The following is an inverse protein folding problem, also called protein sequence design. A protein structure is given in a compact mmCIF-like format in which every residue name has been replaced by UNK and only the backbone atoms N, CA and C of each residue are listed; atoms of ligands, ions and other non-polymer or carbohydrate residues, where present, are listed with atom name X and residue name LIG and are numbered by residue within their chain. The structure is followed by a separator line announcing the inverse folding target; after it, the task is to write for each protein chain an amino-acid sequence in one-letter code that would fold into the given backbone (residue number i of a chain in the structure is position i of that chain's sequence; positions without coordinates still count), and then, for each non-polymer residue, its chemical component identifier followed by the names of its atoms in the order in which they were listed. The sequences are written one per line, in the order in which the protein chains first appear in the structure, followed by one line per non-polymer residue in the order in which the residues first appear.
data_IF_886066422311
#
_entry.id   IF_886066422311
#
_cell.length_a   1.000
_cell.length_b   1.000
_cell.length_c   1.000
_cell.angle_alpha   90.00
_cell.angle_beta   90.00
_cell.angle_gamma   90.00
#
_symmetry.space_group_name_H-M   'P 1'
#
loop_
_entity.id
_entity.type
_entity.pdbx_description
1 polymer ?
#
# COMPACT_ATOMS: atom_id res chain seq x y z
N UNK A 1 1.30 7.85 -1.27
CA UNK A 1 2.49 7.09 -2.26
C UNK A 1 3.70 7.29 -1.48
N UNK A 2 4.55 6.44 -0.78
CA UNK A 2 6.04 6.56 -0.82
C UNK A 2 6.77 5.84 -1.38
N UNK A 3 7.38 6.91 -2.66
CA UNK A 3 7.99 6.60 -3.61
C UNK A 3 9.44 7.12 -3.57
N UNK A 4 9.97 7.39 -1.91
CA UNK A 4 11.59 7.51 -1.76
C UNK A 4 11.67 6.74 -0.88
N UNK A 5 13.49 6.60 -0.91
CA UNK A 5 13.98 5.90 0.44
C UNK A 5 14.87 6.55 1.44
N UNK A 6 14.89 6.48 2.39
CA UNK A 6 15.73 7.06 3.04
C UNK A 6 16.94 5.81 4.03
N UNK A 7 17.42 6.25 4.32
CA UNK A 7 18.97 5.38 5.44
C UNK A 7 18.78 6.48 6.64
N UNK A 8 17.98 5.89 8.22
CA UNK A 8 18.25 6.48 9.29
C UNK A 8 19.55 6.13 9.73
N UNK A 9 19.80 7.58 10.28
CA UNK A 9 21.52 7.45 10.58
C UNK A 9 21.67 7.43 12.21
N UNK A 10 20.96 7.83 12.71
CA UNK A 10 20.39 7.88 14.20
C UNK A 10 19.37 8.67 14.60
N UNK A 11 19.02 8.00 15.83
CA UNK A 11 17.60 9.11 16.48
C UNK A 11 18.23 9.27 17.79
N UNK A 12 17.84 10.43 18.08
CA UNK A 12 18.00 11.02 19.56
C UNK A 12 16.89 11.38 20.27
N UNK A 13 17.15 11.50 21.80
CA UNK A 13 16.17 11.63 23.08
C UNK A 13 16.88 12.66 24.15
N UNK A 14 16.27 13.02 24.61
CA UNK A 14 15.15 13.54 25.12
C UNK A 14 14.35 14.32 23.76
N UNK A 15 15.05 15.28 23.04
CA UNK A 15 14.19 15.56 22.10
C UNK A 15 14.66 14.54 20.76
N UNK A 16 13.30 14.03 20.63
CA UNK A 16 12.94 13.08 19.40
C UNK A 16 13.46 13.65 17.86
N UNK A 17 14.56 13.88 17.04
CA UNK A 17 15.20 14.03 16.36
C UNK A 17 15.56 12.75 15.41
N UNK A 18 15.06 12.70 14.35
CA UNK A 18 15.95 11.55 13.22
C UNK A 18 16.84 12.63 12.18
N UNK A 19 18.04 11.54 12.23
CA UNK A 19 18.84 12.36 11.34
C UNK A 19 18.94 11.26 10.23
N UNK A 20 18.85 11.68 9.09
CA UNK A 20 18.49 11.13 7.66
C UNK A 20 19.37 11.44 6.60
N UNK A 21 19.48 10.32 5.64
CA UNK A 21 20.33 10.70 4.10
C UNK A 21 19.18 9.67 3.23
N UNK A 22 18.72 10.48 2.19
CA UNK A 22 17.97 10.55 1.13
C UNK A 22 19.37 9.45 0.23
N UNK A 23 18.32 8.30 -0.68
CA UNK A 23 18.73 7.41 -1.37
C UNK A 23 18.64 7.79 -2.62
N UNK A 24 19.30 7.95 -3.70
CA UNK A 24 19.34 8.03 -4.91
C UNK A 24 19.43 6.90 -5.75
N UNK A 25 18.62 6.20 -7.05
CA UNK A 25 18.80 5.62 -7.82
C UNK A 25 20.08 5.35 -8.65
N UNK A 26 20.62 4.69 -8.31
CA UNK A 26 21.68 4.11 -8.93
C UNK A 26 22.11 3.26 -10.09
N UNK A 27 22.34 3.75 -11.19
CA UNK A 27 21.97 3.43 -12.53
C UNK A 27 23.20 2.55 -13.33
N UNK A 28 22.92 1.90 -13.80
CA UNK A 28 23.89 0.75 -14.33
C UNK A 28 23.83 0.80 -16.25
N UNK A 29 23.23 1.34 -16.59
CA UNK A 29 22.39 1.61 -18.53
C UNK A 29 21.77 2.87 -18.55
N UNK A 30 22.86 3.34 -19.96
CA UNK A 30 22.06 3.94 -20.72
C UNK A 30 20.58 5.12 -20.88
N UNK A 31 19.96 3.72 -20.58
CA UNK A 31 18.21 4.13 -20.88
C UNK A 31 17.68 4.36 -19.63
N UNK A 32 18.42 3.73 -18.11
CA UNK A 32 17.83 4.29 -17.24
C UNK A 32 18.17 5.80 -16.67
N UNK A 33 19.16 6.29 -17.67
CA UNK A 33 19.12 7.30 -17.40
C UNK A 33 18.42 8.56 -17.78
N UNK A 34 17.81 8.15 -18.58
CA UNK A 34 16.48 8.81 -19.36
C UNK A 34 15.38 9.10 -18.53
N UNK A 35 15.16 8.00 -18.16
CA UNK A 35 13.88 7.59 -16.99
C UNK A 35 14.34 8.58 -15.81
N UNK A 36 15.83 8.67 -15.38
CA UNK A 36 15.84 9.19 -14.23
C UNK A 36 15.65 10.60 -14.40
N UNK A 37 16.48 11.35 -15.66
CA UNK A 37 16.75 12.81 -15.83
C UNK A 37 15.02 13.25 -15.81
N UNK A 38 13.93 12.40 -16.66
CA UNK A 38 12.74 12.83 -16.93
C UNK A 38 11.92 12.83 -15.68
N UNK A 39 12.57 12.36 -13.81
CA UNK A 39 12.21 12.48 -13.13
C UNK A 39 11.41 11.52 -12.18
N UNK A 40 10.87 10.19 -13.10
CA UNK A 40 10.06 9.57 -13.37
C UNK A 40 10.28 8.66 -12.27
N UNK A 41 9.33 7.89 -11.54
CA UNK A 41 9.80 7.20 -9.92
C UNK A 41 10.43 6.07 -10.19
N UNK A 42 11.23 5.77 -8.81
CA UNK A 42 11.73 4.15 -9.03
C UNK A 42 11.49 3.72 -7.65
N UNK A 43 10.64 2.79 -8.35
CA UNK A 43 10.42 2.18 -6.86
C UNK A 43 10.70 0.97 -6.27
N UNK A 44 11.53 0.59 -7.12
CA UNK A 44 12.75 -0.49 -6.81
C UNK A 44 14.01 -0.81 -7.20
N UNK A 45 14.86 -1.39 -7.26
CA UNK A 45 15.81 -1.68 -7.64
C UNK A 45 17.93 -1.29 -6.90
N UNK A 46 18.60 -0.45 -7.42
CA UNK A 46 19.56 0.07 -6.95
C UNK A 46 19.83 1.43 -6.89
N UNK A 47 19.87 1.30 -5.28
CA UNK A 47 20.15 3.19 -4.62
C UNK A 47 21.87 3.10 -4.24
N UNK A 48 22.01 4.20 -3.79
CA UNK A 48 23.23 4.77 -3.13
C UNK A 48 22.72 5.96 -2.44
N UNK A 49 23.26 5.94 -1.26
CA UNK A 49 23.44 7.77 -0.52
C UNK A 49 23.50 8.91 -1.60
N UNK A 50 22.18 9.45 -1.70
CA UNK A 50 22.52 10.95 -2.43
C UNK A 50 23.73 11.64 -1.48
N UNK A 51 24.16 12.86 -2.68
CA UNK A 51 24.73 13.51 -2.72
C UNK A 51 24.79 14.82 -1.67
N UNK A 52 23.80 14.89 -1.25
CA UNK A 52 23.03 15.46 -0.26
C UNK A 52 23.70 14.94 1.13
N UNK A 53 24.48 16.27 2.33
CA UNK A 53 24.58 15.35 3.72
C UNK A 53 22.91 14.96 3.91
N UNK A 54 23.71 14.86 5.55
CA UNK A 54 21.91 14.09 5.98
C UNK A 54 21.02 15.19 7.20
N UNK A 55 20.27 15.19 6.41
CA UNK A 55 19.07 15.96 7.00
C UNK A 55 18.48 15.59 8.33
N UNK A 56 18.22 16.36 9.28
CA UNK A 56 17.42 16.27 10.58
C UNK A 56 16.41 16.70 10.58
N UNK A 57 15.44 15.62 10.99
CA UNK A 57 13.90 15.86 10.65
C UNK A 57 13.29 15.56 12.57
N UNK A 58 12.08 16.26 12.94
CA UNK A 58 11.40 16.15 14.17
C UNK A 58 10.10 15.42 14.42
N UNK A 59 9.40 15.42 15.45
CA UNK A 59 8.46 14.68 15.77
C UNK A 59 7.69 15.01 14.20
N UNK A 60 7.62 16.35 14.30
CA UNK A 60 6.52 17.29 13.61
C UNK A 60 6.43 16.62 12.25
N UNK A 61 7.49 15.98 11.78
CA UNK A 61 7.70 15.47 10.04
C UNK A 61 7.09 13.80 10.00
N UNK A 62 6.22 13.93 10.71
CA UNK A 62 5.33 11.94 11.24
C UNK A 62 5.32 11.80 9.10
N UNK A 63 4.45 12.90 8.85
CA UNK A 63 4.36 12.18 7.08
C UNK A 63 5.29 11.68 6.37
N UNK A 64 7.11 11.96 6.90
CA UNK A 64 8.10 11.30 6.11
C UNK A 64 8.68 10.16 6.08
N UNK A 65 7.96 9.06 7.01
CA UNK A 65 8.14 8.03 7.08
C UNK A 65 6.84 7.30 6.90
N UNK A 66 6.76 5.93 6.24
CA UNK A 66 5.44 5.27 5.92
C UNK A 66 6.05 3.78 6.69
N UNK A 67 7.22 3.18 6.18
CA UNK A 67 7.95 1.43 6.84
C UNK A 67 9.16 1.31 6.29
N UNK A 68 9.24 0.76 7.25
CA UNK A 68 10.46 -0.47 7.36
C UNK A 68 10.92 -0.79 6.06
N UNK A 69 11.75 -0.80 4.90
CA UNK A 69 12.13 -1.36 3.67
C UNK A 69 13.52 -2.58 4.22
N UNK A 70 12.95 -3.80 3.31
CA UNK A 70 14.26 -4.87 3.52
C UNK A 70 14.90 -4.23 2.77
N UNK A 71 16.70 -4.23 2.51
CA UNK A 71 17.09 -4.50 1.72
C UNK A 71 18.41 -5.14 1.40
N UNK A 72 19.09 -5.80 0.50
CA UNK A 72 19.98 -6.29 0.35
C UNK A 72 21.37 -5.26 0.03
N UNK A 73 22.96 -5.52 1.22
CA UNK A 73 23.61 -4.53 0.60
C UNK A 73 25.39 -5.11 1.21
N UNK A 74 26.22 -5.45 -0.23
CA UNK A 74 27.51 -5.87 0.42
C UNK A 74 28.36 -4.72 1.02
N UNK A 75 29.58 -5.05 1.50
CA UNK A 75 30.57 -4.16 2.32
C UNK A 75 30.40 -2.97 1.48
N UNK A 76 30.61 -2.63 0.72
CA UNK A 76 30.82 -1.09 -0.45
C UNK A 76 29.71 -1.21 -1.25
N UNK A 77 28.86 -2.07 -1.04
CA UNK A 77 27.94 -2.18 -1.93
C UNK A 77 26.50 -0.68 -2.18
N UNK A 78 26.28 -0.98 -3.45
CA UNK A 78 24.47 -0.07 -3.16
C UNK A 78 23.70 -0.26 -2.63
N UNK A 79 22.30 -0.12 -1.81
CA UNK A 79 21.37 -0.37 -1.43
C UNK A 79 20.55 -1.51 -2.16
N UNK A 80 20.09 -2.68 -2.37
CA UNK A 80 19.65 -3.02 -3.27
C UNK A 80 17.95 -3.37 -2.44
N UNK A 81 17.00 -2.55 -3.27
CA UNK A 81 15.62 -2.68 -2.53
C UNK A 81 14.97 -3.60 -3.81
N UNK A 82 14.41 -4.64 -3.48
CA UNK A 82 13.80 -5.33 -4.81
C UNK A 82 12.13 -6.19 -3.98
N UNK A 83 11.42 -6.16 -4.80
CA UNK A 83 9.88 -7.02 -4.25
C UNK A 83 10.38 -8.38 -3.98
N UNK A 84 9.73 -8.59 -2.53
CA UNK A 84 10.02 -10.19 -2.04
C UNK A 84 8.06 -10.70 -1.66
N UNK A 85 8.56 -12.17 -1.93
CA UNK A 85 7.39 -12.73 -2.10
C UNK A 85 6.47 -12.92 -0.75
N UNK A 86 5.33 -12.42 -1.01
CA UNK A 86 4.11 -12.34 0.15
C UNK A 86 4.33 -10.76 0.65
N UNK A 87 4.63 -9.83 -0.29
CA UNK A 87 4.65 -7.79 -0.24
C UNK A 87 3.54 -7.84 -1.52
N UNK A 88 2.65 -6.78 -1.09
CA UNK A 88 1.61 -6.17 -1.93
C UNK A 88 2.16 -4.88 -2.41
N UNK A 89 2.55 -4.84 -3.83
CA UNK A 89 2.90 -3.77 -4.58
C UNK A 89 2.04 -3.29 -5.62
N UNK A 90 2.06 -1.68 -5.48
CA UNK A 90 1.60 -0.98 -6.66
C UNK A 90 2.41 -0.95 -7.95
N UNK A 91 1.73 -1.22 -9.07
CA UNK A 91 2.18 -1.46 -10.19
C UNK A 91 1.90 0.01 -10.81
N UNK A 92 2.63 0.47 -12.15
CA UNK A 92 1.90 1.86 -13.13
C UNK A 92 1.20 0.74 -14.06
N UNK A 93 0.34 0.96 -14.32
CA UNK A 93 -1.01 1.14 -15.21
C UNK A 93 -0.31 1.06 -16.66
N UNK A 94 0.00 0.04 -17.91
CA UNK A 94 -0.06 0.63 -19.06
C UNK A 94 1.70 1.41 -19.16
N UNK A 95 2.21 0.53 -18.08
CA UNK A 95 3.48 0.99 -18.09
C UNK A 95 4.35 1.12 -19.76
N UNK A 96 5.26 1.87 -20.01
CA UNK A 96 6.10 1.82 -20.60
C UNK A 96 7.41 2.24 -20.94
N UNK A 97 8.69 1.91 -20.84
CA UNK A 97 10.42 2.18 -20.70
C UNK A 97 10.30 3.67 -21.78
N UNK A 98 9.70 3.65 -22.50
CA UNK A 98 9.54 4.99 -23.92
C UNK A 98 8.68 6.09 -22.98
N UNK A 99 8.73 5.86 -21.82
CA UNK A 99 7.76 7.53 -20.95
C UNK A 99 9.09 8.15 -20.33
N UNK A 100 9.98 7.42 -20.70
CA UNK A 100 11.24 8.46 -20.31
C UNK A 100 11.71 9.41 -21.71
N UNK A 101 10.88 9.49 -22.74
CA UNK A 101 11.09 10.39 -24.12
C UNK A 101 10.27 11.64 -24.09
N UNK A 102 8.81 11.10 -23.05
CA UNK A 102 8.35 11.89 -22.65
C UNK A 102 7.55 12.11 -21.72
N UNK A 103 8.16 12.39 -20.66
CA UNK A 103 7.75 12.19 -19.25
C UNK A 103 6.93 13.31 -18.70
N UNK A 104 6.77 14.53 -19.36
CA UNK A 104 5.63 15.15 -18.60
C UNK A 104 4.29 14.89 -19.19
N UNK A 105 4.04 14.11 -19.69
CA UNK A 105 2.89 13.85 -20.92
C UNK A 105 2.83 12.20 -19.77
N UNK A 106 3.09 12.02 -18.93
CA UNK A 106 3.45 10.70 -18.26
C UNK A 106 3.62 10.76 -16.70
N UNK A 107 2.79 12.27 -16.13
CA UNK A 107 2.78 12.93 -14.80
C UNK A 107 1.72 12.22 -14.14
N UNK A 108 0.46 11.28 -13.99
CA UNK A 108 -0.62 11.14 -13.87
C UNK A 108 -0.67 9.68 -14.22
N UNK A 109 -0.93 8.86 -12.86
CA UNK A 109 -0.29 7.38 -12.68
C UNK A 109 -1.43 6.58 -12.05
N UNK A 110 -2.16 5.44 -13.48
CA UNK A 110 -2.97 4.58 -12.97
C UNK A 110 -2.18 3.46 -12.11
N UNK A 111 -2.59 2.95 -11.65
CA UNK A 111 -2.22 1.93 -10.60
C UNK A 111 -2.71 0.40 -10.86
N UNK A 112 -2.01 -0.97 -10.94
CA UNK A 112 -2.62 -2.05 -10.74
C UNK A 112 -1.74 -2.74 -9.15
N UNK A 113 -2.74 -3.61 -8.37
CA UNK A 113 -2.19 -3.46 -7.22
C UNK A 113 -1.93 -5.36 -7.00
N UNK A 114 -0.18 -5.70 -6.77
CA UNK A 114 -0.18 -7.35 -7.06
C UNK A 114 0.31 -7.32 -5.89
N UNK A 115 0.25 -9.01 -5.56
CA UNK A 115 1.05 -9.68 -4.97
C UNK A 115 1.94 -10.46 -5.19
N UNK A 116 3.05 -10.42 -4.40
CA UNK A 116 4.57 -10.97 -5.36
C UNK A 116 4.29 -12.68 -5.03
N UNK A 117 4.46 -13.36 -6.03
CA UNK A 117 4.58 -14.83 -5.51
C UNK A 117 5.61 -15.51 -5.94
N UNK A 118 6.57 -15.12 -6.41
CA UNK A 118 8.06 -15.96 -6.58
C UNK A 118 8.99 -14.84 -5.33
N UNK A 119 10.06 -15.75 -5.40
CA UNK A 119 11.17 -14.70 -5.12
C UNK A 119 11.96 -14.09 -6.17
N UNK A 120 12.35 -12.85 -5.89
CA UNK A 120 13.29 -12.61 -7.21
C UNK A 120 14.48 -13.33 -8.00
N UNK A 121 14.97 -13.50 -8.56
CA UNK A 121 15.62 -14.26 -9.50
C UNK A 121 16.35 -13.40 -10.55
N UNK A 122 17.76 -12.63 -9.96
CA UNK A 122 18.30 -12.43 -11.21
C UNK A 122 18.60 -13.21 -12.99
N UNK A 123 18.02 -12.26 -13.43
CA UNK A 123 17.77 -12.92 -15.14
C UNK A 123 16.51 -13.40 -15.09
N UNK A 124 15.77 -14.08 -14.45
CA UNK A 124 14.64 -14.35 -14.77
C UNK A 124 13.63 -13.73 -14.85
N UNK A 125 13.30 -12.85 -13.31
CA UNK A 125 12.38 -11.93 -13.66
C UNK A 125 11.51 -12.32 -11.83
N UNK A 126 10.49 -12.54 -11.54
CA UNK A 126 9.55 -12.87 -10.75
C UNK A 126 8.15 -12.89 -11.38
N UNK A 127 7.03 -13.62 -11.08
CA UNK A 127 5.86 -13.62 -10.79
C UNK A 127 4.87 -12.93 -9.64
N UNK A 128 3.94 -12.59 -10.19
CA UNK A 128 3.33 -11.49 -9.49
C UNK A 128 1.72 -12.05 -9.73
N UNK A 129 0.76 -11.52 -8.82
CA UNK A 129 -1.16 -11.81 -9.20
C UNK A 129 -1.57 -10.59 -8.65
N UNK A 130 -2.39 -10.24 -9.56
CA UNK A 130 -3.35 -9.31 -9.30
C UNK A 130 -4.43 -9.73 -8.31
N UNK A 131 -4.46 -8.62 -7.72
CA UNK A 131 -5.51 -8.67 -6.75
C UNK A 131 -6.89 -7.66 -6.88
N UNK A 132 -8.10 -7.96 -6.66
CA UNK A 132 -9.65 -7.19 -6.64
C UNK A 132 -9.67 -6.62 -5.51
N UNK A 133 -9.74 -5.57 -5.86
CA UNK A 133 -10.52 -4.56 -4.26
C UNK A 133 -12.01 -5.39 -4.13
N UNK A 134 -12.08 -5.17 -2.81
CA UNK A 134 -13.15 -6.62 -2.45
C UNK A 134 -14.43 -5.25 -2.65
N UNK A 135 -15.49 -5.62 -2.93
CA UNK A 135 -16.47 -4.77 -3.41
C UNK A 135 -17.26 -4.24 -1.88
N UNK A 136 -17.53 -3.04 -1.55
CA UNK A 136 -18.29 -2.07 -0.12
C UNK A 136 -16.86 -1.30 1.01
N UNK A 137 -15.75 -2.16 0.73
CA UNK A 137 -14.23 -1.81 1.34
C UNK A 137 -13.85 -0.63 0.26
N UNK A 138 -13.34 0.04 1.37
CA UNK A 138 -11.81 1.29 0.66
C UNK A 138 -10.66 0.44 0.41
N UNK A 139 -10.12 -0.09 1.47
CA UNK A 139 -8.72 -0.70 1.66
C UNK A 139 -8.41 -2.02 1.61
N UNK A 140 -9.51 -3.62 1.72
CA UNK A 140 -9.11 -4.35 1.08
C UNK A 140 -9.54 -5.14 -0.28
N UNK A 141 -8.48 -6.01 -0.14
CA UNK A 141 -7.87 -6.32 -1.60
C UNK A 141 -7.68 -8.09 -1.16
N UNK A 142 -8.14 -8.96 -2.93
CA UNK A 142 -8.19 -10.56 -2.39
C UNK A 142 -7.57 -10.41 -3.90
N UNK A 143 -7.21 -11.96 -3.74
CA UNK A 143 -6.13 -12.38 -5.03
C UNK A 143 -7.78 -12.71 -5.89
N UNK A 144 -7.65 -12.43 -7.64
CA UNK A 144 -8.51 -12.61 -8.54
C UNK A 144 -8.75 -13.72 -8.37
N UNK A 145 -10.03 -13.99 -8.74
CA UNK A 145 -10.93 -15.26 -9.15
C UNK A 145 -10.48 -15.99 -10.00
N UNK A 146 -10.24 -17.36 -10.28
CA UNK A 146 -9.63 -18.78 -10.58
C UNK A 146 -10.09 -18.71 -12.37
N UNK A 147 -10.80 -17.87 -12.86
CA UNK A 147 -11.13 -18.14 -13.95
C UNK A 147 -10.43 -16.30 -15.02
N UNK A 148 -10.25 -15.81 -14.44
CA UNK A 148 -8.97 -15.03 -15.06
C UNK A 148 -7.87 -15.29 -14.99
N UNK A 149 -7.05 -14.50 -15.72
CA UNK A 149 -5.41 -14.96 -15.96
C UNK A 149 -5.08 -13.64 -14.62
N UNK A 150 -4.61 -14.78 -13.52
CA UNK A 150 -4.50 -13.93 -12.28
C UNK A 150 -3.30 -13.31 -12.28
N UNK A 151 -2.66 -14.03 -12.74
CA UNK A 151 -0.87 -14.25 -12.75
C UNK A 151 0.09 -14.02 -13.51
N UNK A 152 0.82 -13.18 -13.69
CA UNK A 152 1.82 -12.75 -14.68
C UNK A 152 3.38 -12.78 -14.45
N UNK A 153 4.38 -12.97 -15.20
CA UNK A 153 5.73 -12.41 -14.93
C UNK A 153 6.29 -11.29 -15.64
N UNK A 154 6.88 -10.09 -14.34
CA UNK A 154 7.71 -9.11 -14.83
C UNK A 154 9.01 -9.13 -15.34
N UNK A 155 9.52 -9.18 -16.42
CA UNK A 155 10.79 -9.39 -16.58
C UNK A 155 12.14 -8.25 -16.49
N UNK A 156 13.47 -8.90 -16.06
CA UNK A 156 14.28 -7.56 -15.19
C UNK A 156 14.40 -6.78 -15.74
N UNK A 157 13.96 -6.46 -17.12
CA UNK A 157 14.18 -5.31 -17.92
C UNK A 157 13.15 -4.20 -17.79
N UNK A 158 11.91 -4.63 -16.87
CA UNK A 158 10.77 -3.45 -16.87
C UNK A 158 10.34 -4.11 -15.29
N UNK A 159 11.97 -3.52 -14.29
CA UNK A 159 11.26 -3.33 -12.74
C UNK A 159 10.87 -1.77 -13.00
N UNK A 160 10.83 -1.13 -13.55
CA UNK A 160 10.34 0.62 -13.54
C UNK A 160 8.57 0.23 -13.42
N UNK A 161 8.70 -0.93 -13.61
CA UNK A 161 6.58 -0.85 -13.99
C UNK A 161 6.52 -0.48 -12.31
N UNK A 162 7.51 -1.29 -11.21
CA UNK A 162 7.45 -1.25 -9.59
C UNK A 162 7.17 0.60 -9.23
N UNK A 163 5.73 1.08 -8.91
CA UNK A 163 5.98 2.62 -8.26
C UNK A 163 6.36 2.21 -6.94
N UNK A 164 5.83 1.22 -5.77
CA UNK A 164 6.25 1.23 -4.39
C UNK A 164 5.39 0.23 -3.78
N UNK A 165 6.04 -0.68 -3.18
CA UNK A 165 5.67 -1.35 -2.00
C UNK A 165 4.63 -1.05 -1.14
N UNK A 166 3.04 -1.14 -1.22
CA UNK A 166 1.66 -1.17 -0.36
C UNK A 166 2.38 -2.23 0.66
N UNK A 167 2.22 -1.13 2.38
CA UNK A 167 2.13 -1.93 3.87
C UNK A 167 0.68 -2.51 3.39
N UNK A 168 0.75 -3.84 4.15
CA UNK A 168 -0.34 -4.68 3.96
C UNK A 168 -0.65 -5.46 5.55
N UNK A 169 -1.36 -6.02 5.64
CA UNK A 169 -2.07 -7.12 6.58
C UNK A 169 -2.45 -7.83 5.78
N UNK A 170 -2.62 -9.15 6.22
CA UNK A 170 -3.03 -10.55 5.76
C UNK A 170 -4.70 -11.08 6.83
N UNK A 171 -5.44 -11.01 6.13
CA UNK A 171 -6.89 -11.36 6.56
C UNK A 171 -6.95 -12.36 6.70
N UNK A 172 -7.63 -13.11 8.20
CA UNK A 172 -8.40 -14.26 8.68
C UNK A 172 -9.76 -14.52 7.96
N UNK A 173 -10.65 -13.65 7.85
CA UNK A 173 -12.09 -13.44 7.61
C UNK A 173 -12.56 -14.02 8.16
N UNK A 174 -12.23 -13.51 9.66
CA UNK A 174 -13.06 -13.24 11.04
C UNK A 174 -13.10 -11.92 11.69
N UNK A 175 -12.48 -11.06 10.71
CA UNK A 175 -12.23 -9.59 11.04
C UNK A 175 -13.49 -9.09 11.21
N UNK A 176 -14.24 -8.47 10.31
CA UNK A 176 -15.72 -8.33 9.89
C UNK A 176 -16.75 -9.37 8.79
N UNK A 177 -17.80 -8.64 9.08
CA UNK A 177 -18.99 -9.47 7.51
C UNK A 177 -18.42 -9.09 6.40
N UNK A 178 -18.24 -9.75 5.35
CA UNK A 178 -17.79 -9.51 4.00
C UNK A 178 -16.43 -9.06 3.81
N UNK A 179 -15.77 -9.58 5.14
CA UNK A 179 -13.73 -9.89 4.64
C UNK A 179 -13.50 -11.00 4.58
N UNK A 180 -13.38 -11.60 3.11
CA UNK A 180 -12.41 -12.91 3.04
C UNK A 180 -11.30 -13.07 3.33
N UNK A 181 -11.51 -14.31 3.78
CA UNK A 181 -10.35 -14.58 4.51
C UNK A 181 -9.08 -15.18 3.35
N UNK A 182 -7.72 -15.05 3.71
CA UNK A 182 -6.59 -14.82 2.39
C UNK A 182 -6.78 -13.25 2.01
N UNK A 183 -7.66 -12.55 1.84
CA UNK A 183 -7.72 -11.32 1.28
C UNK A 183 -6.83 -10.65 2.04
N UNK A 184 -5.97 -8.93 1.87
CA UNK A 184 -5.12 -8.35 2.56
C UNK A 184 -5.69 -6.71 2.66
N UNK A 185 -5.86 -6.16 3.68
CA UNK A 185 -6.25 -4.89 4.17
C UNK A 185 -4.95 -3.96 4.14
N UNK A 186 -4.90 -2.92 3.48
CA UNK A 186 -3.87 -2.29 2.73
C UNK A 186 -3.22 -0.63 3.23
N UNK A 187 -2.79 -0.19 3.99
CA UNK A 187 -2.51 0.92 4.02
C UNK A 187 -3.10 2.02 2.81
N UNK A 188 -4.32 2.74 3.49
CA UNK A 188 -4.56 3.85 2.60
C UNK A 188 -3.94 4.61 2.01
N UNK A 189 -3.17 5.32 2.89
CA UNK A 189 -2.17 5.99 2.53
C UNK A 189 -0.51 5.92 1.11
N UNK A 190 -0.73 4.76 1.21
CA UNK A 190 -0.38 3.67 -0.06
C UNK A 190 -1.67 3.18 -1.27
N UNK A 191 -2.36 3.76 -1.14
CA UNK A 191 -3.19 3.93 -2.04
C UNK A 191 -3.64 5.47 -2.92
N UNK A 192 -3.76 5.22 -3.98
CA UNK A 192 -4.05 7.15 -5.01
C UNK A 192 -5.28 7.49 -3.74
N UNK A 193 -5.72 9.24 -3.89
CA UNK A 193 -6.34 9.40 -3.41
C UNK A 193 -7.33 9.17 -4.39
N UNK A 194 -7.62 9.18 -5.47
CA UNK A 194 -8.53 8.96 -6.47
C UNK A 194 -8.82 7.38 -7.09
N UNK A 195 -9.80 6.88 -6.27
CA UNK A 195 -9.41 4.93 -6.40
C UNK A 195 -10.21 4.83 -7.94
N UNK A 196 -10.17 5.65 -8.54
CA UNK A 196 -10.21 5.52 -10.22
C UNK A 196 -9.08 5.09 -10.68
N UNK A 197 -8.01 5.63 -10.65
CA UNK A 197 -6.65 5.54 -10.69
C UNK A 197 -6.39 4.06 -10.13
N UNK A 198 -7.13 2.87 -9.43
CA UNK A 198 -6.74 1.90 -9.13
C UNK A 198 -7.30 0.77 -9.92
N UNK A 199 -6.54 0.21 -10.72
CA UNK A 199 -6.92 -0.87 -12.08
C UNK A 199 -6.77 -2.36 -11.52
N UNK A 200 -8.23 -2.71 -11.64
CA UNK A 200 -7.83 -4.48 -11.07
C UNK A 200 -9.30 -5.36 -12.13
N UNK A 201 -8.67 -6.89 -11.78
CA UNK A 201 -9.59 -7.14 -12.88
C UNK A 201 -11.18 -7.58 -12.95
N UNK A 202 -11.27 -7.24 -11.58
CA UNK A 202 -12.66 -7.82 -11.30
C UNK A 202 -13.73 -6.38 -11.45
N UNK A 203 -13.10 -4.93 -12.11
CA UNK A 203 -13.74 -3.65 -12.05
C UNK A 203 -14.02 -3.51 -13.59
N UNK A 204 -13.75 -4.23 -14.61
CA UNK A 204 -14.05 -4.28 -16.15
C UNK A 204 -15.60 -5.28 -16.14
N UNK A 205 -15.71 -5.95 -15.36
CA UNK A 205 -16.71 -6.60 -14.54
C UNK A 205 -17.99 -5.66 -14.04
N UNK A 206 -17.27 -5.05 -13.32
CA UNK A 206 -18.35 -4.17 -12.67
C UNK A 206 -18.64 -2.78 -13.45
N UNK A 207 -17.69 -2.53 -13.87
CA UNK A 207 -17.94 -1.01 -15.03
C UNK A 207 -19.22 -2.12 -16.58
N UNK A 208 -19.06 -2.88 -16.82
CA UNK A 208 -19.88 -3.54 -18.36
C UNK A 208 -21.41 -3.54 -17.47
N UNK A 209 -21.63 -4.46 -16.33
CA UNK A 209 -22.43 -4.58 -15.59
C UNK A 209 -23.96 -3.25 -15.59
N UNK A 210 -22.68 -2.31 -14.75
CA UNK A 210 -23.60 -1.13 -14.83
C UNK A 210 -24.19 -0.28 -15.83
N UNK A 211 -23.58 -0.43 -17.16
CA UNK A 211 -24.04 0.14 -18.26
C UNK A 211 -24.91 -0.60 -18.73
N UNK A 212 -24.77 -1.70 -18.33
CA UNK A 212 -26.48 -2.31 -19.30
C UNK A 212 -27.39 -2.33 -18.02
N UNK A 213 -27.65 -1.15 -16.92
CA UNK A 213 -28.73 -0.82 -15.63
C UNK A 213 -29.32 0.43 -15.27
N UNK A 214 -28.95 1.40 -17.13
CA UNK A 214 -29.83 2.70 -17.14
C UNK A 214 -31.28 2.46 -16.70
N UNK A 215 -31.49 3.04 -15.46
CA UNK A 215 -32.96 3.05 -15.16
C UNK A 215 -33.64 3.96 -16.03
N UNK A 216 -35.23 3.73 -16.16
CA UNK A 216 -36.10 3.97 -16.57
C UNK A 216 -36.85 5.36 -15.47
N UNK A 217 -36.86 6.71 -15.55
CA UNK A 217 -36.66 7.71 -14.93
C UNK A 217 -38.56 7.03 -15.02
N UNK A 218 -39.02 7.17 -13.44
CA UNK A 218 -39.98 7.13 -13.11
C UNK A 218 -40.82 8.34 -12.11
N UNK A 219 -41.16 9.51 -12.77
CA UNK A 219 -41.73 10.78 -12.28
C UNK A 219 -42.72 10.13 -11.41
N UNK A 220 -43.04 10.73 -10.09
CA UNK A 220 -43.92 11.30 -9.25
C UNK A 220 -44.00 13.05 -8.52
N UNK A 221 -44.88 13.54 -8.67
CA UNK A 221 -44.30 14.90 -8.45
C UNK A 221 -44.65 15.50 -7.00
N UNK A 222 -44.49 16.43 -6.75
CA UNK A 222 -44.45 16.79 -5.31
C UNK A 222 -46.03 17.38 -5.15
N UNK A 223 -46.18 17.89 -3.61
CA UNK A 223 -47.31 18.12 -3.56
C UNK A 223 -46.84 18.58 -1.65
N UNK A 224 -47.59 19.40 -1.47
CA UNK A 224 -46.55 20.13 0.28
C UNK A 224 -47.90 20.48 1.74
N UNK A 225 -46.87 20.21 2.26
CA UNK A 225 -47.56 19.70 3.96
C UNK A 225 -48.17 20.98 4.51
N UNK A 226 -49.14 20.23 5.60
CA UNK A 226 -50.29 20.88 6.02
C UNK A 226 -50.65 20.65 7.93
N UNK A 227 -50.46 21.55 8.41
CA UNK A 227 -49.91 21.38 9.91
C UNK A 227 -51.37 21.25 10.86
N UNK A 228 -50.69 20.91 12.26
CA UNK A 228 -50.85 20.23 13.46
C UNK A 228 -52.16 20.01 13.86
N UNK A 229 -52.56 18.91 14.64
CA UNK A 229 -52.84 19.19 16.10
C UNK A 229 -52.53 18.20 17.18
N UNK A 230 -52.56 18.80 18.75
CA UNK A 230 -52.25 18.10 19.72
C UNK A 230 -52.85 17.17 20.06
N UNK A 231 -51.69 16.28 20.78
CA UNK A 231 -52.33 16.22 22.64
C UNK A 231 -51.80 14.14 22.81
N UNK A 232 -52.29 14.19 24.07
CA UNK A 232 -51.71 13.24 25.18
C UNK A 232 -50.55 12.37 25.68
N UNK A 233 -49.64 12.57 26.18
CA UNK A 233 -48.87 11.48 27.42
C UNK A 233 -50.47 11.17 28.20
N UNK A 234 -50.28 10.03 29.28
CA UNK A 234 -49.09 9.52 29.61
C UNK A 234 -49.01 8.09 29.97
N UNK A 235 -48.17 7.33 30.62
CA UNK A 235 -47.29 7.21 31.42
C UNK A 235 -46.46 6.61 32.10
N UNK A 236 -45.57 6.44 32.85
CA UNK A 236 -44.43 5.56 33.69
C UNK A 236 -43.75 3.76 32.64
N UNK A 237 -43.09 3.78 33.55
CA UNK A 237 -41.74 3.59 34.43
C UNK A 237 -40.38 3.01 33.99
N UNK A 238 -39.02 3.13 34.07
CA UNK A 238 -38.60 3.70 35.46
C UNK A 238 -37.97 2.16 35.91
N UNK A 239 -36.53 1.81 35.93
CA UNK A 239 -35.21 1.19 36.40
C UNK A 239 -34.28 0.94 35.37
N UNK A 240 -32.74 1.23 35.43
CA UNK A 240 -32.56 0.99 36.34
C UNK A 240 -31.08 -0.04 36.74
N UNK A 241 -30.08 0.18 36.60
CA UNK A 241 -28.70 -0.84 37.24
C UNK A 241 -28.74 -2.00 37.31
N UNK A 242 -27.63 -2.32 37.54
CA UNK A 242 -26.59 -2.02 38.03
C UNK A 242 -24.93 -2.75 37.53
N UNK A 243 -23.89 -2.21 38.17
CA UNK A 243 -22.37 -2.81 37.74
C UNK A 243 -22.06 -3.73 37.96
N UNK A 244 -20.94 -4.19 37.36
CA UNK A 244 -20.66 -5.68 37.98
C UNK A 244 -18.91 -5.11 37.36
N UNK A 245 -18.11 -5.33 38.48
CA UNK A 245 -15.93 -4.89 38.26
C UNK A 245 -15.59 -5.75 39.20
N UNK A 246 -14.40 -6.24 38.55
CA UNK A 246 -13.69 -7.35 39.55
C UNK A 246 -12.20 -6.88 38.58
N UNK A 247 -11.21 -6.76 39.52
CA UNK A 247 -9.83 -6.64 39.58
C UNK A 247 -9.54 -8.02 39.36
N UNK A 248 -8.58 -9.13 38.98
CA UNK A 248 -7.49 -8.48 38.68
C UNK A 248 -6.14 -9.35 39.47
N UNK A 249 -4.72 -10.02 38.66
CA UNK A 249 -4.47 -10.71 39.40
C UNK A 249 -2.73 -9.89 38.55
N UNK A 250 -1.59 -10.11 38.65
CA UNK A 250 -0.27 -9.20 39.44
C UNK A 250 1.00 -10.24 38.63
N UNK A 251 1.51 -10.05 37.97
CA UNK A 251 3.19 -10.59 37.56
C UNK A 251 3.54 -12.01 37.59
N UNK A 252 4.55 -12.29 37.12
CA UNK A 252 5.70 -11.71 36.85
C UNK A 252 6.94 -12.16 35.74
N UNK A 253 7.83 -11.41 35.13
CA UNK A 253 9.05 -12.23 34.84
C UNK A 253 9.04 -13.33 33.63
N UNK A 254 10.25 -13.29 33.27
CA UNK A 254 11.02 -12.69 32.33
C UNK A 254 12.03 -13.34 31.34
N UNK A 255 13.20 -12.99 30.91
CA UNK A 255 14.45 -13.55 29.79
C UNK A 255 14.40 -13.08 28.40
N UNK A 256 15.44 -12.59 28.19
CA UNK A 256 15.92 -12.91 27.58
C UNK A 256 16.12 -13.28 25.92
N UNK A 257 15.70 -12.25 24.71
CA UNK A 257 15.90 -12.26 23.71
C UNK A 257 17.17 -12.61 22.96
N UNK A 258 17.58 -13.57 23.18
CA UNK A 258 19.27 -13.79 22.70
C UNK A 258 19.62 -12.94 21.42
N UNK A 259 20.63 -12.45 21.56
CA UNK A 259 21.62 -11.79 20.05
C UNK A 259 21.61 -13.60 19.39
N UNK A 260 20.93 -13.58 17.75
CA UNK A 260 21.48 -14.90 17.06
C UNK A 260 22.38 -14.44 16.09
N UNK A 261 23.31 -14.38 15.96
CA UNK A 261 24.45 -14.57 14.88
C UNK A 261 23.99 -14.82 13.50
N UNK A 262 23.82 -14.66 12.53
CA UNK A 262 23.83 -15.88 11.40
C UNK A 262 25.10 -15.41 9.94
N UNK A 263 26.18 -15.52 11.14
CA UNK A 263 27.27 -15.94 9.76
C UNK A 263 27.48 -17.49 8.84
N UNK A 264 26.98 -17.03 7.85
CA UNK A 264 27.31 -18.15 6.82
C UNK A 264 27.16 -17.29 5.43
N UNK A 265 28.17 -18.28 4.62
CA UNK A 265 29.66 -18.38 4.74
C UNK A 265 30.00 -18.42 3.17
N UNK A 266 31.27 -17.16 2.90
CA UNK A 266 32.03 -17.29 1.81
C UNK A 266 31.44 -16.42 0.74
#
# INVERSE_FOLDING_TARGET
MPRRYALIKNVSSPEFKIKLRWLDPNLEYPRKHAWVRGLLPVGCGRFKCGNVDSIECNSSDHCLFSYQVQYIKGKEGPYLVYPRKGEIWALFKDWDINWSSDPENHREYKYEVVEILSHYEYGAGLLVGYLDKVSGFVSVFQPTRPNVVDTFFIKPKDYYKFSHRVPSFKMTGTEGEGVPAGSFELDFYALPIDLDDVWYPGKVEEDSSTADSESVENVLSAVPPVTRDESRTPDNAATSLESGNLKGIHTTDGESSMLVDLELKL
#
